data_IF_558422714620
#
_entry.id   IF_558422714620
#
_cell.length_a   1.000
_cell.length_b   1.000
_cell.length_c   1.000
_cell.angle_alpha   90.00
_cell.angle_beta   90.00
_cell.angle_gamma   90.00
#
_symmetry.space_group_name_H-M   'P 1'
#
loop_
_entity.id
_entity.type
_entity.pdbx_description
1 polymer ?
#
# COMPACT_ATOMS: atom_id res chain seq x y z
N UNK A 1 -2.42 27.61 -9.30
CA UNK A 1 -1.89 26.28 -8.58
C UNK A 1 -2.16 25.21 -9.49
N UNK A 2 -3.74 24.94 -9.63
CA UNK A 2 -4.18 23.94 -10.10
C UNK A 2 -3.63 23.36 -11.56
N UNK A 3 -3.32 24.40 -12.00
CA UNK A 3 -2.70 24.29 -14.21
C UNK A 3 -1.63 23.68 -13.63
N UNK A 4 -0.68 24.10 -12.73
CA UNK A 4 0.72 23.19 -12.20
C UNK A 4 0.43 21.73 -11.58
N UNK A 5 -0.63 21.39 -10.79
CA UNK A 5 -0.78 20.37 -10.22
C UNK A 5 -1.51 19.52 -11.65
N UNK A 6 -2.12 19.95 -12.77
CA UNK A 6 -2.28 19.11 -13.22
C UNK A 6 -1.56 18.45 -14.29
N UNK A 7 -0.36 19.39 -14.45
CA UNK A 7 0.89 19.19 -15.19
C UNK A 7 1.57 18.22 -14.35
N UNK A 8 1.69 18.24 -13.22
CA UNK A 8 2.46 17.11 -12.33
C UNK A 8 2.38 15.88 -12.57
N UNK A 9 0.52 15.68 -11.95
CA UNK A 9 0.02 14.97 -12.11
C UNK A 9 0.09 13.90 -13.90
N UNK A 10 0.20 14.49 -14.63
CA UNK A 10 0.23 14.05 -16.24
C UNK A 10 1.29 13.71 -16.53
N UNK A 11 2.79 14.39 -16.12
CA UNK A 11 3.55 13.52 -15.66
C UNK A 11 4.28 12.36 -15.32
N UNK A 12 3.38 12.30 -13.93
CA UNK A 12 3.92 11.01 -13.01
C UNK A 12 3.14 9.69 -14.03
N UNK A 13 1.67 10.23 -14.41
CA UNK A 13 0.68 9.28 -15.04
C UNK A 13 1.29 8.36 -16.14
N UNK A 14 2.31 9.70 -17.07
CA UNK A 14 3.49 9.11 -18.46
C UNK A 14 4.54 8.16 -17.74
N UNK A 15 5.61 8.03 -16.82
CA UNK A 15 6.38 7.98 -16.37
C UNK A 15 6.28 6.31 -15.86
N UNK A 16 7.02 5.22 -16.52
CA UNK A 16 6.99 4.19 -16.88
C UNK A 16 6.74 3.71 -15.44
N UNK A 17 7.80 4.12 -14.71
CA UNK A 17 8.57 3.67 -13.45
C UNK A 17 6.58 3.94 -12.17
N UNK A 18 5.96 4.85 -12.33
CA UNK A 18 4.27 5.04 -12.01
C UNK A 18 3.52 3.32 -12.44
N UNK A 19 3.88 2.94 -13.06
CA UNK A 19 3.29 1.82 -14.04
C UNK A 19 4.11 0.80 -13.56
N UNK A 20 5.40 0.56 -13.47
CA UNK A 20 6.03 -0.64 -12.67
C UNK A 20 5.87 -0.70 -11.47
N UNK A 21 5.88 0.13 -10.00
CA UNK A 21 5.16 0.23 -8.64
C UNK A 21 3.53 0.04 -9.22
N UNK A 22 2.78 0.23 -9.55
CA UNK A 22 1.48 -0.10 -9.53
C UNK A 22 1.10 -1.70 -10.11
N UNK A 23 1.89 -1.98 -10.93
CA UNK A 23 2.26 -3.71 -11.13
C UNK A 23 2.54 -4.89 -10.43
N UNK A 24 3.71 -3.94 -9.88
CA UNK A 24 4.59 -4.49 -8.87
C UNK A 24 3.93 -4.68 -7.52
N UNK A 25 2.84 -4.08 -7.08
CA UNK A 25 2.20 -4.24 -5.86
C UNK A 25 1.40 -5.07 -6.58
N UNK A 26 0.63 -5.06 -7.39
CA UNK A 26 -0.36 -6.23 -7.95
C UNK A 26 0.18 -7.70 -8.10
N UNK A 27 1.24 -8.13 -8.72
CA UNK A 27 1.88 -8.95 -8.66
C UNK A 27 2.12 -9.53 -7.03
N UNK A 28 2.83 -8.30 -6.02
CA UNK A 28 3.14 -9.29 -4.87
C UNK A 28 1.53 -9.75 -4.17
N UNK A 29 0.54 -8.85 -3.96
CA UNK A 29 -0.90 -9.58 -4.30
C UNK A 29 -1.36 -10.22 -4.68
N UNK A 30 -0.81 -10.83 -5.95
CA UNK A 30 -1.81 -12.00 -6.46
C UNK A 30 -0.23 -13.78 -6.17
N UNK A 31 0.59 -12.67 -5.70
CA UNK A 31 1.34 -14.11 -5.00
C UNK A 31 1.02 -14.36 -3.84
N UNK A 32 0.47 -13.69 -2.83
CA UNK A 32 0.31 -13.62 -1.96
C UNK A 32 -0.84 -14.71 -2.11
N UNK A 33 -2.04 -14.03 -2.22
CA UNK A 33 -3.64 -14.66 -2.74
C UNK A 33 -2.94 -16.18 -3.55
N UNK A 34 -2.31 -16.33 -4.59
CA UNK A 34 -2.19 -17.72 -4.79
C UNK A 34 -1.67 -18.46 -4.04
N UNK A 35 -0.19 -17.95 -2.79
CA UNK A 35 0.17 -18.68 -2.02
C UNK A 35 -0.70 -19.48 -0.47
N UNK A 36 -1.56 -18.17 -0.51
CA UNK A 36 -2.94 -18.10 -0.18
C UNK A 36 -3.68 -19.82 -0.26
N UNK A 37 -4.20 -19.56 -1.21
CA UNK A 37 -4.97 -20.77 -1.96
C UNK A 37 -4.06 -22.26 -1.81
N UNK A 38 -2.91 -22.15 -2.29
CA UNK A 38 -2.07 -23.93 -2.02
C UNK A 38 -2.00 -24.31 -0.68
N UNK A 39 -1.36 -23.12 -0.12
CA UNK A 39 -0.85 -23.10 1.44
C UNK A 39 -1.15 -22.54 2.36
N UNK A 40 -2.93 -22.07 2.29
CA UNK A 40 -3.45 -21.40 3.33
C UNK A 40 -3.86 -22.30 4.86
N UNK A 41 -4.44 -23.38 4.78
CA UNK A 41 -4.23 -24.95 5.27
C UNK A 41 -3.04 -24.92 6.41
N UNK A 42 -1.97 -25.37 5.59
CA UNK A 42 -0.48 -25.14 6.44
C UNK A 42 -0.13 -24.32 6.92
N UNK A 43 -0.09 -23.33 6.45
CA UNK A 43 0.22 -21.70 6.90
C UNK A 43 -0.84 -21.38 8.22
N UNK A 44 -1.92 -21.93 8.23
CA UNK A 44 -2.85 -21.53 9.59
C UNK A 44 -2.63 -22.17 10.50
N UNK A 45 -2.05 -24.00 9.82
CA UNK A 45 -1.73 -25.21 11.31
C UNK A 45 -0.50 -24.41 11.68
N UNK A 46 0.41 -24.06 11.00
CA UNK A 46 1.61 -23.68 11.33
C UNK A 46 1.31 -22.17 12.63
N UNK A 47 0.67 -21.47 12.13
CA UNK A 47 0.48 -20.26 13.07
C UNK A 47 -0.28 -20.68 14.50
N UNK A 48 -1.07 -21.85 14.18
CA UNK A 48 -2.46 -22.62 15.55
C UNK A 48 -1.38 -23.44 16.37
N UNK A 49 0.03 -24.36 15.84
CA UNK A 49 0.18 -25.50 16.32
C UNK A 49 0.69 -25.19 17.58
N UNK A 50 0.94 -23.92 17.85
CA UNK A 50 1.60 -23.50 19.34
C UNK A 50 0.03 -23.35 20.24
N UNK A 51 -1.24 -23.16 19.70
CA UNK A 51 -2.38 -22.78 20.10
C UNK A 51 -3.63 -23.86 20.14
N UNK A 52 -3.29 -25.04 19.55
CA UNK A 52 -4.27 -26.08 19.55
C UNK A 52 -3.86 -27.00 20.61
N UNK A 53 -2.94 -26.58 21.48
CA UNK A 53 -2.84 -27.63 22.68
C UNK A 53 -3.88 -26.96 24.12
N UNK A 54 -4.37 -25.81 23.68
CA UNK A 54 -5.25 -25.52 24.72
C UNK A 54 -6.82 -24.98 24.43
N UNK A 55 -7.11 -25.25 22.79
CA UNK A 55 -8.61 -25.10 22.20
C UNK A 55 -8.36 -25.66 21.30
N UNK A 56 -9.59 -26.41 21.28
CA UNK A 56 -10.88 -26.31 19.90
C UNK A 56 -11.31 -25.97 19.18
N UNK A 57 -10.71 -25.94 17.57
CA UNK A 57 -11.03 -24.96 16.35
C UNK A 57 -12.11 -26.10 15.89
N UNK A 58 -13.50 -25.04 15.43
CA UNK A 58 -14.29 -26.19 14.55
C UNK A 58 -14.35 -25.02 13.56
N UNK A 59 -14.61 -25.40 12.38
CA UNK A 59 -14.99 -24.61 11.61
C UNK A 59 -13.62 -24.26 10.23
N UNK A 60 -14.27 -23.63 9.27
CA UNK A 60 -13.45 -23.13 8.19
C UNK A 60 -12.44 -21.76 8.32
N UNK A 61 -11.51 -21.85 9.11
CA UNK A 61 -10.49 -20.25 9.69
C UNK A 61 -9.91 -20.17 8.20
N UNK A 62 -9.57 -20.40 7.07
CA UNK A 62 -9.57 -20.03 6.40
C UNK A 62 -10.22 -18.90 5.50
N UNK A 63 -10.64 -17.39 6.15
CA UNK A 63 -12.11 -16.98 5.41
C UNK A 63 -11.09 -15.34 4.83
N UNK A 64 -12.27 -15.25 4.16
CA UNK A 64 -11.33 -13.32 3.29
C UNK A 64 -10.91 -12.46 4.20
N UNK A 65 -11.14 -12.54 5.32
CA UNK A 65 -11.09 -11.25 6.82
C UNK A 65 -9.14 -11.75 6.50
N UNK A 66 -9.11 -13.33 7.05
CA UNK A 66 -8.06 -13.83 7.42
C UNK A 66 -7.25 -13.39 6.30
N UNK A 67 -7.63 -13.63 5.38
CA UNK A 67 -6.72 -13.66 4.27
C UNK A 67 -6.15 -11.48 4.04
N UNK A 68 -7.23 -11.19 4.43
CA UNK A 68 -6.96 -9.58 4.16
C UNK A 68 -5.51 -8.91 5.69
N UNK A 69 -6.29 -9.85 6.62
CA UNK A 69 -4.91 -9.51 7.57
C UNK A 69 -3.54 -9.88 6.79
N UNK A 70 -3.75 -10.81 6.59
CA UNK A 70 -2.64 -11.61 6.08
C UNK A 70 -1.68 -10.79 4.96
N UNK A 71 -2.37 -10.33 3.80
CA UNK A 71 -2.05 -9.55 2.93
C UNK A 71 -1.37 -8.01 3.45
N UNK A 72 -1.97 -7.02 4.66
CA UNK A 72 -1.62 -6.07 4.96
C UNK A 72 -0.24 -6.47 5.98
N UNK A 73 -0.22 -7.88 6.49
CA UNK A 73 1.12 -7.49 6.94
C UNK A 73 2.29 -7.87 6.21
N UNK A 74 2.05 -8.72 5.75
CA UNK A 74 3.12 -8.97 4.63
C UNK A 74 3.00 -7.61 3.66
N UNK A 75 2.67 -6.80 2.85
CA UNK A 75 2.36 -5.48 2.54
C UNK A 75 3.32 -4.51 3.55
N UNK A 76 3.39 -4.80 4.75
CA UNK A 76 4.17 -3.60 5.54
C UNK A 76 5.62 -3.10 5.36
N UNK A 77 6.45 -4.00 4.53
CA UNK A 77 7.47 -3.45 4.32
C UNK A 77 7.55 -3.45 3.00
N UNK A 78 7.43 -3.48 1.89
CA UNK A 78 7.36 -3.66 0.46
C UNK A 78 6.83 -2.22 -0.27
N UNK A 79 5.80 -2.22 0.60
CA UNK A 79 4.66 -0.78 -0.36
C UNK A 79 5.39 0.42 0.53
N UNK A 80 5.66 0.73 1.58
CA UNK A 80 6.41 2.00 1.70
C UNK A 80 7.81 1.92 1.06
N UNK A 81 8.67 1.03 0.37
CA UNK A 81 9.85 0.82 0.03
C UNK A 81 9.61 1.02 -1.93
N UNK A 82 8.78 0.67 -2.51
CA UNK A 82 8.06 1.40 -3.98
C UNK A 82 7.88 2.35 -3.80
N UNK A 83 6.53 2.82 -2.39
CA UNK A 83 6.21 4.00 -2.69
C UNK A 83 7.38 5.48 -2.69
N UNK A 84 8.70 5.35 -1.57
CA UNK A 84 9.72 5.59 -1.40
C UNK A 84 10.65 6.33 -2.82
N UNK A 85 10.41 5.34 -3.90
CA UNK A 85 11.52 4.67 -5.40
C UNK A 85 10.78 5.62 -6.18
N UNK A 86 9.49 5.75 -6.20
CA UNK A 86 8.23 6.66 -7.27
C UNK A 86 8.38 7.86 -6.38
N UNK A 87 8.11 8.96 -5.52
CA UNK A 87 7.89 9.69 -4.75
C UNK A 87 9.10 10.34 -5.26
N UNK A 88 10.52 9.69 -4.97
CA UNK A 88 11.90 9.95 -5.12
C UNK A 88 12.30 10.31 -6.72
N UNK A 89 11.85 9.85 -7.60
CA UNK A 89 11.94 9.83 -8.80
C UNK A 89 11.38 11.15 -9.10
N UNK A 90 10.12 11.38 -8.85
CA UNK A 90 9.88 12.41 -9.41
C UNK A 90 10.94 13.70 -9.14
N UNK A 91 11.73 13.58 -8.40
CA UNK A 91 12.53 14.75 -8.34
C UNK A 91 13.44 14.78 -8.99
N UNK A 92 14.43 13.46 -8.60
CA UNK A 92 15.79 12.97 -9.23
C UNK A 92 15.79 12.86 -10.89
N UNK A 93 15.03 12.63 -11.63
CA UNK A 93 14.53 12.50 -12.74
C UNK A 93 14.67 14.47 -13.55
N UNK A 94 14.11 15.03 -12.87
CA UNK A 94 14.33 16.01 -13.17
C UNK A 94 15.64 16.37 -12.95
N UNK A 95 16.12 16.38 -12.07
CA UNK A 95 17.61 16.76 -11.87
C UNK A 95 18.68 16.43 -13.00
N UNK A 96 18.42 15.24 -13.22
CA UNK A 96 18.97 14.18 -13.90
C UNK A 96 18.86 14.59 -15.49
N UNK A 97 17.48 15.00 -15.85
CA UNK A 97 17.37 15.62 -16.93
C UNK A 97 17.71 17.10 -17.69
N UNK A 98 18.09 18.00 -16.42
CA UNK A 98 18.54 19.38 -15.79
C UNK A 98 17.20 20.52 -16.39
N UNK A 99 16.15 19.46 -16.26
CA UNK A 99 14.88 20.69 -16.84
C UNK A 99 14.21 20.90 -15.30
N UNK A 100 14.86 20.51 -14.20
CA UNK A 100 14.75 21.32 -13.18
C UNK A 100 15.37 22.82 -12.96
N UNK A 101 16.13 22.80 -13.64
CA UNK A 101 17.40 24.20 -13.87
C UNK A 101 15.98 24.60 -14.54
N UNK A 102 16.07 24.32 -15.76
CA UNK A 102 15.18 25.20 -17.06
C UNK A 102 13.74 25.63 -15.80
N UNK A 103 13.26 24.92 -15.52
CA UNK A 103 11.72 25.29 -14.45
C UNK A 103 12.15 26.23 -13.59
N UNK A 104 13.29 26.24 -12.81
CA UNK A 104 13.60 27.25 -11.49
C UNK A 104 14.28 29.14 -12.37
N UNK A 105 14.17 28.38 -13.76
CA UNK A 105 14.69 29.87 -14.47
C UNK A 105 13.49 30.45 -14.80
N UNK A 106 12.38 29.84 -15.00
CA UNK A 106 10.93 30.66 -14.97
C UNK A 106 10.49 30.99 -14.54
N UNK A 107 9.25 32.01 -14.32
CA UNK A 107 8.66 32.88 -13.92
C UNK A 107 7.56 32.12 -12.98
N UNK A 108 7.56 30.90 -12.41
CA UNK A 108 6.88 30.23 -11.59
C UNK A 108 7.56 30.44 -10.19
N UNK A 109 6.43 30.28 -9.15
CA UNK A 109 7.41 30.47 -7.71
C UNK A 109 7.88 29.25 -7.53
N UNK A 110 9.00 29.29 -6.52
CA UNK A 110 9.99 27.77 -6.37
C UNK A 110 8.83 27.33 -5.00
N UNK A 111 8.41 27.75 -4.12
CA UNK A 111 7.18 27.23 -3.51
C UNK A 111 6.04 26.34 -3.80
N UNK A 112 5.43 27.14 -4.95
CA UNK A 112 4.15 26.56 -5.73
C UNK A 112 4.73 25.26 -6.27
N UNK A 113 5.95 25.46 -6.68
CA UNK A 113 6.60 24.14 -7.45
C UNK A 113 6.61 22.73 -6.85
N UNK A 114 7.28 22.98 -5.95
CA UNK A 114 7.77 21.91 -4.73
C UNK A 114 5.95 21.56 -3.64
N UNK A 115 5.51 22.63 -3.67
CA UNK A 115 4.31 21.91 -2.91
C UNK A 115 3.21 21.42 -4.09
N UNK A 116 3.65 21.50 -5.28
CA UNK A 116 2.71 20.73 -6.27
C UNK A 116 3.25 19.29 -6.21
N UNK A 117 4.65 19.04 -6.68
CA UNK A 117 5.31 18.08 -6.61
C UNK A 117 4.81 17.11 -5.45
N UNK A 118 4.87 17.85 -4.05
CA UNK A 118 4.44 16.88 -2.81
C UNK A 118 3.08 16.46 -2.58
N UNK A 119 1.97 17.62 -3.23
CA UNK A 119 0.74 16.92 -3.67
C UNK A 119 0.80 15.81 -4.23
N UNK A 120 1.31 15.97 -6.13
CA UNK A 120 1.24 14.79 -6.84
C UNK A 120 1.68 13.89 -6.43
N UNK A 121 2.56 13.40 -5.37
CA UNK A 121 3.53 12.14 -4.40
C UNK A 121 1.73 11.56 -3.88
N UNK A 122 1.47 12.73 -2.78
CA UNK A 122 0.37 12.17 -1.71
C UNK A 122 -0.74 11.23 -2.84
N UNK A 123 -1.04 12.31 -3.75
CA UNK A 123 -2.51 11.90 -4.29
C UNK A 123 -2.15 10.68 -5.09
N UNK A 124 -0.97 10.12 -5.65
CA UNK A 124 -0.25 8.83 -6.24
C UNK A 124 -0.62 7.73 -4.96
N UNK A 125 -0.18 8.28 -3.41
CA UNK A 125 0.30 7.32 -2.69
C UNK A 125 -1.48 7.08 -2.03
N UNK A 126 -2.26 7.99 -2.41
CA UNK A 126 -3.60 7.57 -1.80
C UNK A 126 -4.45 6.82 -2.96
N UNK A 127 -4.25 6.85 -4.34
CA UNK A 127 -4.73 6.51 -5.08
C UNK A 127 -3.47 4.56 -5.23
N UNK A 128 -2.75 4.28 -5.03
CA UNK A 128 -2.07 3.25 -5.09
C UNK A 128 -2.71 2.54 -4.02
N UNK A 129 -2.91 2.80 -2.66
CA UNK A 129 -3.48 2.25 -2.30
C UNK A 129 -4.93 2.07 -1.95
N UNK A 130 -5.91 3.17 -2.08
CA UNK A 130 -7.40 2.44 -3.23
C UNK A 130 -7.16 1.39 -3.46
N UNK A 131 -6.39 1.32 -4.73
CA UNK A 131 -6.26 0.06 -5.83
C UNK A 131 -6.24 -1.11 -5.09
N UNK A 132 -4.89 -1.02 -4.14
CA UNK A 132 -4.62 -2.33 -3.14
C UNK A 132 -5.73 -3.08 -2.58
N UNK A 133 -6.92 -1.64 -1.74
CA UNK A 133 -7.87 -2.10 -0.83
C UNK A 133 -8.59 -2.22 -1.78
N UNK A 134 -9.38 -2.21 -2.57
CA UNK A 134 -10.08 -2.41 -3.94
C UNK A 134 -9.48 -4.02 -4.33
N UNK A 135 -8.71 -3.75 -4.54
CA UNK A 135 -8.48 -5.51 -5.16
C UNK A 135 -8.12 -6.16 -4.08
N UNK A 136 -7.96 -6.01 -2.61
CA UNK A 136 -7.70 -6.93 -2.02
C UNK A 136 -8.97 -7.26 -1.33
N UNK A 137 -9.91 -6.77 -1.71
CA UNK A 137 -10.99 -6.96 -0.53
C UNK A 137 -12.65 -7.34 -1.43
N UNK A 138 -11.55 -7.45 -3.27
CA UNK A 138 -12.78 -8.13 -4.60
C UNK A 138 -12.02 -9.17 -4.47
N UNK A 139 -10.91 -9.66 -4.56
CA UNK A 139 -9.92 -10.69 -4.51
C UNK A 139 -10.47 -11.65 -3.01
N UNK A 140 -10.24 -11.39 -2.10
CA UNK A 140 -10.58 -11.72 -0.49
C UNK A 140 -11.90 -12.58 -0.69
N UNK A 141 -13.06 -11.49 -0.99
CA UNK A 141 -13.97 -12.41 -0.45
C UNK A 141 -14.95 -12.84 -1.67
N UNK A 142 -14.34 -12.43 -3.21
CA UNK A 142 -14.53 -13.47 -4.31
C UNK A 142 -13.83 -14.93 -4.63
N UNK A 143 -12.79 -15.24 -3.59
CA UNK A 143 -12.09 -16.55 -3.41
C UNK A 143 -12.44 -17.22 -2.08
N UNK A 144 -12.52 -17.00 -1.10
CA UNK A 144 -12.50 -16.82 0.67
C UNK A 144 -14.16 -17.07 1.12
N UNK A 145 -14.80 -15.97 0.46
CA UNK A 145 -16.11 -15.45 1.29
C UNK A 145 -16.01 -15.10 2.21
N UNK A 146 -16.70 -14.84 3.21
CA UNK A 146 -17.28 -14.04 4.60
C UNK A 146 -17.19 -15.05 5.61
N UNK A 147 -16.35 -14.72 6.60
CA UNK A 147 -17.06 -15.72 8.18
C UNK A 147 -15.82 -14.82 9.17
N UNK A 148 -15.46 -15.59 10.20
CA UNK A 148 -14.81 -14.83 11.40
C UNK A 148 -13.38 -14.02 10.97
N UNK A 149 -12.53 -13.15 11.62
CA UNK A 149 -11.43 -12.68 11.77
C UNK A 149 -10.52 -13.40 12.62
N UNK A 150 -9.83 -13.84 12.52
CA UNK A 150 -8.60 -14.36 13.02
C UNK A 150 -7.12 -13.40 13.28
N UNK A 151 -7.24 -12.73 14.30
CA UNK A 151 -5.81 -12.08 13.95
C UNK A 151 -4.68 -12.53 15.65
N UNK A 152 -3.52 -12.19 15.44
CA UNK A 152 -2.48 -12.80 15.87
C UNK A 152 -2.05 -11.29 16.03
N UNK A 153 -2.23 -11.24 17.69
CA UNK A 153 -1.45 -10.01 18.80
C UNK A 153 -1.04 -10.03 19.66
N UNK A 154 0.07 -11.60 20.39
CA UNK A 154 0.01 -11.77 21.13
C UNK A 154 -0.35 -12.76 21.76
N UNK A 155 -1.77 -12.81 21.52
CA UNK A 155 -2.77 -13.88 21.35
C UNK A 155 -3.51 -13.64 20.51
N UNK A 156 -4.11 -15.12 20.16
CA UNK A 156 -5.31 -15.20 19.28
C UNK A 156 -6.86 -14.51 19.88
N UNK A 157 -7.19 -13.72 18.96
CA UNK A 157 -7.89 -12.95 18.93
C UNK A 157 -9.25 -13.54 18.05
N UNK A 158 -10.63 -13.48 18.20
CA UNK A 158 -11.21 -13.76 17.33
C UNK A 158 -12.38 -13.11 17.15
N UNK A 159 -12.88 -12.56 16.26
CA UNK A 159 -13.61 -11.32 16.09
C UNK A 159 -15.13 -11.57 15.26
N UNK A 160 -15.95 -11.36 15.55
CA UNK A 160 -17.29 -11.28 14.96
C UNK A 160 -17.00 -11.13 13.81
N UNK A 161 -17.94 -11.90 12.30
CA UNK A 161 -17.36 -11.24 11.04
C UNK A 161 -18.39 -9.76 10.87
N UNK A 162 -19.33 -9.64 11.70
CA UNK A 162 -19.99 -7.87 11.52
C UNK A 162 -18.86 -6.97 12.11
N UNK A 163 -17.98 -7.45 13.08
CA UNK A 163 -17.02 -6.00 13.59
C UNK A 163 -16.03 -6.47 12.79
N UNK A 164 -15.42 -7.26 12.18
CA UNK A 164 -14.34 -7.58 11.32
C UNK A 164 -14.14 -6.51 10.26
N UNK A 165 -14.88 -6.25 9.35
CA UNK A 165 -15.07 -5.41 8.29
C UNK A 165 -14.69 -3.78 8.78
N UNK A 166 -15.42 -3.37 9.56
CA UNK A 166 -15.02 -2.10 10.36
C UNK A 166 -13.23 -2.01 11.15
N UNK A 167 -12.64 -3.17 11.29
CA UNK A 167 -11.10 -3.36 12.22
C UNK A 167 -10.63 -3.07 10.89
N UNK A 168 -11.12 -4.15 9.73
CA UNK A 168 -9.58 -4.59 8.22
C UNK A 168 -9.73 -2.46 7.66
N UNK A 169 -10.98 -2.31 7.37
CA UNK A 169 -11.05 -0.61 7.37
C UNK A 169 -10.21 0.55 7.91
N UNK A 170 -10.56 0.29 9.31
CA UNK A 170 -9.69 1.04 9.92
C UNK A 170 -8.03 0.78 10.26
N UNK A 171 -7.79 -0.55 9.61
CA UNK A 171 -6.17 -1.26 9.66
C UNK A 171 -5.33 -0.56 8.36
N UNK A 172 -6.89 -0.30 7.41
CA UNK A 172 -6.41 0.05 6.06
C UNK A 172 -6.44 1.15 6.18
N UNK A 173 -7.28 2.30 6.67
CA UNK A 173 -6.73 3.75 7.09
C UNK A 173 -5.89 4.19 7.91
N UNK A 174 -5.54 3.49 8.82
CA UNK A 174 -3.87 3.64 9.62
C UNK A 174 -3.09 3.40 9.22
N UNK A 175 -2.88 2.31 8.08
CA UNK A 175 -1.94 1.57 6.83
C UNK A 175 -1.38 3.23 6.13
N UNK A 176 -2.44 4.02 5.56
CA UNK A 176 -2.51 5.21 4.39
C UNK A 176 -2.07 5.86 4.87
N UNK A 177 -2.17 6.31 6.46
CA UNK A 177 -1.51 7.82 7.18
C UNK A 177 -0.03 7.17 7.25
N UNK A 178 0.38 5.75 7.79
CA UNK A 178 1.75 5.96 7.59
C UNK A 178 2.57 5.77 6.22
N UNK A 179 1.96 5.37 5.10
CA UNK A 179 2.67 5.59 4.00
C UNK A 179 2.48 6.93 3.36
N UNK A 180 1.71 7.86 3.89
CA UNK A 180 1.74 9.44 4.03
C UNK A 180 3.26 9.93 4.17
N UNK A 181 3.16 9.25 5.48
CA UNK A 181 4.64 9.73 6.29
C UNK A 181 5.66 9.61 5.17
N UNK A 182 6.10 8.03 5.10
CA UNK A 182 7.08 7.59 4.09
C UNK A 182 7.05 8.53 2.47
N UNK A 183 6.52 8.35 2.36
CA UNK A 183 5.93 9.56 0.65
C UNK A 183 6.37 10.87 1.24
N UNK A 184 6.08 11.49 2.16
CA UNK A 184 6.85 12.55 2.73
C UNK A 184 8.44 12.98 3.02
N UNK A 185 8.48 11.69 3.70
CA UNK A 185 9.77 11.87 4.05
C UNK A 185 10.33 11.73 2.75
N UNK A 186 10.65 10.70 1.73
CA UNK A 186 10.99 10.71 0.89
C UNK A 186 11.32 11.77 -0.22
N UNK A 187 9.88 12.86 -0.33
CA UNK A 187 10.60 13.89 -1.13
C UNK A 187 11.39 14.89 -0.33
N UNK A 188 11.02 14.46 0.89
CA UNK A 188 12.24 15.45 1.61
C UNK A 188 13.42 15.45 1.43
N UNK A 189 13.93 13.96 1.82
CA UNK A 189 14.95 13.46 0.99
C UNK A 189 15.41 13.68 -0.09
N UNK A 190 14.62 13.71 -0.92
CA UNK A 190 14.90 13.41 -2.47
C UNK A 190 15.19 14.94 -2.92
N UNK A 191 14.86 16.37 -2.09
CA UNK A 191 15.06 17.66 -2.22
C UNK A 191 16.33 17.94 -1.45
N UNK A 192 16.68 17.66 -0.21
CA UNK A 192 17.96 17.99 0.45
C UNK A 192 19.15 16.92 -0.47
N UNK A 193 18.96 15.55 -0.95
CA UNK A 193 19.97 14.67 -1.34
C UNK A 193 20.68 15.36 -2.52
N UNK A 194 20.11 16.09 -3.38
CA UNK A 194 20.63 16.07 -4.80
C UNK A 194 21.17 14.97 -5.81
#
# INVERSE_FOLDING_TARGET
>A
MYRILKVELFKLFREAKTWYAIVAVLIIEFIIFFAAYYQGKTILELLLDNLRQSFYFEGNLLNGNLLLYIVLNSLWFNLPLILMIVSSALITEEYKTGTLKTLMLQAVSKKKLILAKYITSLIFTISILALLMLSSFVLAYSIFGDGDLVVYLGTLNFFPAEDAFSRILLAFFSGTLSMIFFTSVSITLGIILK
#
